data_IF_309935761755
#
_entry.id   IF_309935761755
#
_cell.length_a   1.000
_cell.length_b   1.000
_cell.length_c   1.000
_cell.angle_alpha   90.00
_cell.angle_beta   90.00
_cell.angle_gamma   90.00
#
_symmetry.space_group_name_H-M   'P 1'
#
loop_
_entity.id
_entity.type
_entity.pdbx_description
1 polymer ?
#
# COMPACT_ATOMS: atom_id res chain seq x y z
N UNK A 1 -17.46 10.70 -3.07
CA UNK A 1 -17.46 9.47 -4.31
C UNK A 1 -15.58 9.08 -4.26
N UNK A 2 -15.09 10.33 -4.62
CA UNK A 2 -13.87 10.16 -5.13
C UNK A 2 -12.82 9.91 -3.77
N UNK A 3 -13.23 10.49 -2.61
CA UNK A 3 -12.45 10.00 -1.66
C UNK A 3 -12.14 8.60 -1.06
N UNK A 4 -12.89 7.72 -1.93
CA UNK A 4 -12.49 6.40 -1.38
C UNK A 4 -11.72 5.31 -2.24
N UNK A 5 -10.91 6.19 -3.47
CA UNK A 5 -10.50 5.79 -4.55
C UNK A 5 -9.06 5.39 -3.50
N UNK A 6 -8.66 6.28 -2.75
CA UNK A 6 -7.10 5.94 -2.15
C UNK A 6 -7.36 4.90 -1.04
N UNK A 7 -8.47 5.00 -0.44
CA UNK A 7 -8.62 3.47 0.43
C UNK A 7 -8.38 2.53 -0.52
N UNK A 8 -9.35 2.05 -1.65
CA UNK A 8 -9.84 0.75 -2.30
C UNK A 8 -8.21 0.99 -2.82
N UNK A 9 -7.57 1.82 -3.51
CA UNK A 9 -5.98 1.53 -3.70
C UNK A 9 -4.92 0.73 -2.51
N UNK A 10 -5.05 1.37 -1.61
CA UNK A 10 -4.29 0.51 -0.47
C UNK A 10 -4.81 -0.61 0.13
N UNK A 11 -6.33 -1.16 -0.30
CA UNK A 11 -6.36 -1.98 0.19
C UNK A 11 -6.43 -3.39 -0.79
N UNK A 12 -5.97 -2.96 -2.30
CA UNK A 12 -5.71 -3.64 -3.38
C UNK A 12 -4.34 -3.78 -3.76
N UNK A 13 -3.54 -2.61 -2.38
CA UNK A 13 -1.96 -2.77 -2.91
C UNK A 13 -1.16 -4.54 -2.87
N UNK A 14 -1.28 -5.35 -3.73
CA UNK A 14 -0.82 -6.34 -3.41
C UNK A 14 0.36 -6.51 -4.25
N UNK A 15 0.98 -5.33 -5.50
CA UNK A 15 2.00 -5.32 -5.91
C UNK A 15 3.72 -5.65 -5.85
N UNK A 16 3.82 -5.20 -4.97
CA UNK A 16 5.10 -5.36 -3.76
C UNK A 16 5.76 -6.51 -3.70
N UNK A 17 4.31 -7.29 -3.13
CA UNK A 17 5.02 -8.89 -3.18
C UNK A 17 5.06 -9.92 -4.47
N UNK A 18 4.61 -9.14 -5.44
CA UNK A 18 4.39 -9.84 -6.75
C UNK A 18 5.58 -10.34 -7.59
N UNK A 19 6.39 -9.98 -7.75
CA UNK A 19 7.49 -10.45 -8.06
C UNK A 19 8.38 -11.39 -6.82
N UNK A 20 8.40 -11.22 -5.76
CA UNK A 20 8.91 -12.39 -4.93
C UNK A 20 7.80 -13.76 -5.44
N UNK A 21 6.63 -13.40 -4.77
CA UNK A 21 5.89 -14.66 -5.39
C UNK A 21 6.01 -15.13 -6.78
N UNK A 22 5.54 -14.36 -7.81
CA UNK A 22 6.60 -15.46 -8.94
C UNK A 22 7.49 -16.01 -9.25
N UNK A 23 8.70 -15.64 -8.64
CA UNK A 23 10.19 -16.09 -8.26
C UNK A 23 10.00 -17.66 -7.60
N UNK A 24 8.96 -17.08 -6.67
CA UNK A 24 9.19 -19.01 -5.41
C UNK A 24 7.68 -19.62 -6.80
N UNK A 25 7.08 -19.01 -7.53
CA UNK A 25 6.33 -20.29 -7.97
C UNK A 25 6.87 -22.17 -8.68
N UNK A 26 6.37 -22.99 -8.61
CA UNK A 26 7.05 -24.13 -9.08
C UNK A 26 6.52 -23.59 -11.02
N UNK A 27 5.48 -22.95 -11.11
CA UNK A 27 5.03 -23.21 -12.52
C UNK A 27 4.98 -21.43 -12.74
N UNK A 28 6.39 -20.85 -13.43
CA UNK A 28 6.09 -19.41 -13.95
C UNK A 28 5.93 -19.12 -15.29
N UNK A 29 4.84 -20.20 -16.06
CA UNK A 29 4.23 -19.61 -16.96
C UNK A 29 3.23 -18.22 -16.54
N UNK A 30 3.26 -17.13 -17.76
CA UNK A 30 2.71 -15.89 -17.53
C UNK A 30 1.32 -16.43 -17.59
N UNK A 31 0.75 -16.92 -18.05
CA UNK A 31 -0.98 -17.28 -18.30
C UNK A 31 -1.45 -18.13 -16.52
N UNK A 32 -0.35 -18.77 -16.14
CA UNK A 32 -0.49 -19.78 -14.98
C UNK A 32 -0.63 -18.27 -13.68
N UNK A 33 0.16 -17.43 -13.74
CA UNK A 33 0.69 -16.41 -13.20
C UNK A 33 -0.95 -15.26 -12.99
N UNK A 34 -1.42 -14.84 -13.95
CA UNK A 34 -2.27 -14.48 -14.30
C UNK A 34 -3.31 -14.72 -14.08
N UNK A 35 -3.74 -16.12 -14.21
CA UNK A 35 -4.95 -17.08 -13.53
C UNK A 35 -5.31 -16.78 -12.44
N UNK A 36 -3.89 -17.24 -11.45
CA UNK A 36 -3.89 -17.02 -9.84
C UNK A 36 -4.03 -15.40 -9.27
N UNK A 37 -3.38 -14.91 -9.99
CA UNK A 37 -3.31 -13.38 -9.50
C UNK A 37 -4.69 -12.61 -9.87
N UNK A 38 -5.78 -13.27 -11.25
CA UNK A 38 -7.12 -12.46 -11.10
C UNK A 38 -7.95 -13.30 -10.01
N UNK A 39 -7.64 -14.86 -9.79
CA UNK A 39 -8.44 -15.94 -8.55
C UNK A 39 -8.55 -14.78 -7.35
N UNK A 40 -6.94 -14.81 -7.14
CA UNK A 40 -6.95 -13.91 -5.54
C UNK A 40 -7.47 -12.75 -5.58
N UNK A 41 -7.63 -12.17 -6.91
CA UNK A 41 -7.94 -10.41 -6.93
C UNK A 41 -9.64 -10.61 -6.41
N UNK A 42 -10.24 -11.36 -7.46
CA UNK A 42 -11.64 -11.52 -7.42
C UNK A 42 -11.97 -12.02 -5.76
N UNK A 43 -11.20 -13.06 -5.03
CA UNK A 43 -11.31 -13.78 -4.23
C UNK A 43 -11.03 -12.31 -2.53
N UNK A 44 -10.30 -11.35 -2.95
CA UNK A 44 -9.68 -9.93 -2.00
C UNK A 44 -11.71 -9.27 -2.02
N UNK A 45 -11.89 -8.89 -3.51
CA UNK A 45 -12.72 -8.29 -3.86
C UNK A 45 -14.28 -8.69 -3.08
N UNK A 46 -14.32 -10.01 -3.32
CA UNK A 46 -15.65 -10.53 -2.43
C UNK A 46 -15.57 -10.13 -1.44
N UNK A 47 -14.56 -10.69 -0.37
CA UNK A 47 -14.26 -10.88 1.07
C UNK A 47 -14.50 -9.25 1.52
N UNK A 48 -13.90 -8.25 0.80
CA UNK A 48 -14.19 -7.12 1.10
C UNK A 48 -15.18 -6.20 1.27
N UNK A 49 -15.81 -6.52 -0.16
CA UNK A 49 -17.38 -6.21 -0.66
C UNK A 49 -18.60 -7.17 0.54
N UNK A 50 -18.06 -8.31 1.08
CA UNK A 50 -18.96 -8.85 2.01
C UNK A 50 -19.11 -8.02 3.82
N UNK A 51 -17.86 -7.72 3.60
CA UNK A 51 -17.45 -7.16 5.07
C UNK A 51 -18.20 -6.01 5.09
N UNK A 52 -17.62 -5.29 3.81
CA UNK A 52 -18.16 -3.57 3.82
C UNK A 52 -19.74 -3.48 3.64
N UNK A 53 -20.51 -4.87 3.33
CA UNK A 53 -21.53 -4.62 3.27
C UNK A 53 -22.52 -4.49 4.56
N UNK A 54 -21.54 -5.76 5.02
CA UNK A 54 -22.76 -6.43 6.36
C UNK A 54 -22.12 -4.78 7.87
N UNK A 55 -21.22 -3.93 7.26
CA UNK A 55 -20.70 -2.91 8.34
C UNK A 55 -21.55 -2.02 7.71
N UNK A 56 -22.03 -1.43 6.36
CA UNK A 56 -23.05 -0.53 6.24
C UNK A 56 -24.18 -1.07 6.78
N UNK A 57 -24.88 -1.93 6.14
CA UNK A 57 -26.28 -3.12 6.69
C UNK A 57 -26.53 -3.04 8.43
N UNK A 58 -25.38 -2.80 9.06
CA UNK A 58 -25.17 -3.14 10.41
C UNK A 58 -25.42 -1.67 11.50
N UNK A 59 -24.36 -0.77 10.98
CA UNK A 59 -24.17 0.61 11.49
C UNK A 59 -24.66 1.54 10.87
N UNK A 60 -25.00 1.24 9.54
CA UNK A 60 -25.37 2.17 8.44
C UNK A 60 -24.58 3.51 8.54
N UNK A 61 -24.87 4.87 8.17
CA UNK A 61 -24.09 6.30 7.98
C UNK A 61 -23.21 6.35 9.29
N UNK A 62 -23.22 5.57 10.53
CA UNK A 62 -22.68 6.20 11.47
C UNK A 62 -21.37 4.95 12.13
N UNK A 63 -20.75 3.82 11.15
CA UNK A 63 -19.55 3.41 10.90
C UNK A 63 -18.62 4.12 11.26
N UNK A 64 -17.36 3.46 12.10
CA UNK A 64 -16.61 4.33 12.60
C UNK A 64 -16.02 3.82 11.09
N UNK A 65 -14.76 4.31 10.70
CA UNK A 65 -13.45 3.94 10.20
C UNK A 65 -12.83 2.56 10.40
N UNK A 66 -12.34 2.24 11.70
CA UNK A 66 -12.16 1.11 12.03
C UNK A 66 -13.52 0.46 12.70
N UNK A 67 -14.22 -0.78 11.82
CA UNK A 67 -15.24 -1.01 12.17
C UNK A 67 -15.68 -2.04 13.49
N UNK A 68 -14.42 -2.56 13.84
CA UNK A 68 -14.00 -2.99 15.38
C UNK A 68 -14.94 -2.15 16.43
N UNK A 69 -14.18 -0.87 15.98
CA UNK A 69 -14.82 0.23 16.98
C UNK A 69 -16.10 0.60 16.95
N UNK A 70 -17.09 0.23 16.25
CA UNK A 70 -18.03 0.07 16.00
C UNK A 70 -19.31 -0.63 16.76
N UNK A 71 -18.96 -1.85 17.39
CA UNK A 71 -19.40 -2.34 17.97
C UNK A 71 -19.16 -2.42 19.46
N UNK A 72 -19.96 -2.78 20.49
CA UNK A 72 -19.73 -2.49 21.92
C UNK A 72 -18.78 -3.65 22.95
N UNK A 73 -18.43 -2.48 23.69
CA UNK A 73 -17.20 -3.14 24.39
C UNK A 73 -16.91 -4.43 24.91
N UNK A 74 -18.11 -5.07 25.59
CA UNK A 74 -18.81 -6.14 26.48
C UNK A 74 -18.86 -6.98 25.99
N UNK A 75 -19.07 -7.37 24.33
CA UNK A 75 -19.00 -8.78 23.52
C UNK A 75 -17.95 -9.28 23.46
N UNK A 76 -17.98 -10.40 24.25
CA UNK A 76 -17.16 -11.42 23.78
C UNK A 76 -15.99 -11.90 22.47
N UNK A 77 -17.00 -12.31 21.62
CA UNK A 77 -16.91 -12.35 20.09
C UNK A 77 -16.23 -11.12 19.83
N UNK A 78 -16.70 -9.80 19.52
CA UNK A 78 -15.51 -8.57 19.03
C UNK A 78 -14.60 -8.79 20.13
N UNK A 79 -14.49 -8.66 21.32
CA UNK A 79 -12.80 -9.00 22.42
C UNK A 79 -12.21 -9.92 21.87
N UNK A 80 -12.87 -11.08 21.18
CA UNK A 80 -11.79 -12.55 20.40
C UNK A 80 -11.11 -11.50 19.14
N UNK A 81 -12.42 -10.88 18.47
CA UNK A 81 -11.88 -10.30 16.83
C UNK A 81 -10.83 -9.20 16.76
N UNK A 82 -10.69 -8.46 17.40
CA UNK A 82 -9.93 -7.52 18.37
C UNK A 82 -8.34 -8.16 18.34
N UNK A 83 -8.65 -9.09 19.27
CA UNK A 83 -7.46 -9.83 19.81
C UNK A 83 -6.49 -10.30 18.68
N UNK A 84 -7.32 -11.08 18.13
CA UNK A 84 -6.70 -11.88 16.86
C UNK A 84 -6.25 -10.66 15.92
N UNK A 85 -7.17 -9.84 15.52
CA UNK A 85 -6.70 -8.70 14.62
C UNK A 85 -5.23 -8.10 15.52
N UNK A 86 -5.74 -7.64 16.53
CA UNK A 86 -3.58 -7.37 16.94
C UNK A 86 -2.63 -8.08 17.01
N UNK A 87 -2.99 -9.84 17.05
CA UNK A 87 -2.00 -10.57 16.88
C UNK A 87 -1.39 -10.83 15.74
N UNK A 88 -2.38 -10.65 14.63
CA UNK A 88 -1.82 -10.42 13.04
C UNK A 88 -1.58 -9.58 12.79
N UNK A 89 -1.15 -8.13 13.35
CA UNK A 89 -0.78 -6.75 13.11
C UNK A 89 0.58 -7.03 13.72
N UNK A 90 0.81 -7.65 15.41
CA UNK A 90 2.05 -7.70 15.82
C UNK A 90 3.09 -8.58 14.57
N UNK A 91 2.20 -9.74 14.34
CA UNK A 91 3.09 -10.50 13.36
C UNK A 91 3.46 -9.80 11.99
N UNK A 92 2.66 -9.30 11.40
CA UNK A 92 3.14 -9.21 10.01
C UNK A 92 4.12 -7.38 10.41
N UNK A 93 4.00 -6.68 11.20
CA UNK A 93 5.12 -5.60 11.58
C UNK A 93 6.58 -6.14 11.29
N UNK A 94 6.95 -7.21 12.21
CA UNK A 94 8.49 -7.79 11.94
C UNK A 94 8.92 -7.98 9.97
N UNK A 95 7.71 -8.07 9.64
CA UNK A 95 8.31 -8.83 8.44
C UNK A 95 7.94 -7.50 7.25
N UNK A 96 6.96 -6.23 7.36
CA UNK A 96 7.13 -4.95 7.00
C UNK A 96 8.59 -3.86 7.15
N UNK A 97 8.54 -4.16 8.91
CA UNK A 97 9.68 -3.55 9.33
C UNK A 97 10.89 -4.13 8.63
N UNK A 98 11.59 -5.09 8.43
CA UNK A 98 12.11 -6.18 8.07
C UNK A 98 12.74 -5.80 6.71
N UNK A 99 11.62 -5.57 5.28
CA UNK A 99 11.62 -4.77 4.03
C UNK A 99 12.38 -3.83 4.05
N UNK A 100 11.24 -2.80 4.21
CA UNK A 100 11.54 -1.60 4.59
C UNK A 100 12.89 -1.02 4.93
N UNK A 101 13.36 -1.88 6.19
CA UNK A 101 14.49 -1.43 6.36
C UNK A 101 15.51 -2.04 5.53
N UNK A 102 15.48 -2.71 5.03
CA UNK A 102 16.71 -3.76 3.94
C UNK A 102 16.68 -2.49 2.82
N UNK A 103 15.71 -2.01 1.84
CA UNK A 103 15.63 -1.02 1.45
C UNK A 103 16.34 -0.08 1.61
N UNK A 104 16.06 0.71 2.51
CA UNK A 104 16.76 2.10 3.35
C UNK A 104 18.38 1.99 3.25
N UNK A 105 18.66 0.45 3.75
CA UNK A 105 20.01 0.29 4.17
C UNK A 105 21.06 -0.15 3.06
N UNK A 106 19.88 -0.82 1.69
CA UNK A 106 20.33 -0.76 0.56
C UNK A 106 20.44 0.34 0.31
N UNK A 107 20.28 1.45 -0.17
CA UNK A 107 20.03 2.84 -0.42
C UNK A 107 21.34 3.78 0.36
N UNK A 108 21.51 3.71 1.67
CA UNK A 108 22.50 4.13 2.96
C UNK A 108 23.55 3.59 2.08
N UNK A 109 23.91 2.30 2.33
CA UNK A 109 25.72 1.89 1.17
C UNK A 109 25.39 1.91 0.08
N UNK A 110 24.46 2.05 -0.74
CA UNK A 110 24.73 2.29 -2.47
C UNK A 110 25.17 3.71 -2.38
N UNK A 111 24.91 4.72 -1.11
CA UNK A 111 24.83 6.16 -1.54
C UNK A 111 26.59 6.62 -0.69
N UNK A 112 26.91 5.93 0.09
CA UNK A 112 28.25 5.86 0.77
C UNK A 112 29.39 6.66 -0.09
N UNK A 113 29.86 7.55 0.81
CA UNK A 113 31.21 8.37 0.36
C UNK A 113 32.49 7.07 0.39
N UNK A 114 32.85 7.30 -0.80
CA UNK A 114 34.04 6.36 -0.63
C UNK A 114 34.84 5.52 0.13
N UNK A 115 34.98 6.62 0.70
CA UNK A 115 36.48 6.76 1.88
C UNK A 115 36.18 5.82 3.27
N UNK A 116 34.93 5.46 3.69
CA UNK A 116 34.18 4.66 4.75
C UNK A 116 33.96 3.24 4.42
N UNK A 117 35.16 2.74 4.83
CA UNK A 117 34.88 1.15 5.04
C UNK A 117 33.99 0.20 5.76
N UNK A 118 33.45 -0.62 4.33
CA UNK A 118 32.32 -1.34 5.09
C UNK A 118 32.65 -2.62 6.34
N UNK A 119 32.23 -1.56 7.56
CA UNK A 119 32.76 -2.88 8.76
C UNK A 119 31.41 -3.88 8.85
N UNK A 120 31.27 -4.75 9.51
CA UNK A 120 30.05 -5.41 9.92
C UNK A 120 29.33 -4.55 11.27
N UNK A 121 30.49 -3.68 12.10
CA UNK A 121 29.94 -2.48 12.96
C UNK A 121 28.87 -1.99 12.35
N UNK A 122 29.96 -1.14 11.35
CA UNK A 122 28.75 -0.15 10.78
C UNK A 122 27.31 -0.47 10.40
N UNK A 123 27.60 -1.74 9.58
CA UNK A 123 25.98 -2.20 9.31
C UNK A 123 25.20 -2.58 10.96
N UNK A 124 25.50 -3.34 11.56
CA UNK A 124 24.76 -3.32 13.02
C UNK A 124 24.39 -2.25 13.59
N UNK A 125 25.26 -1.03 13.78
CA UNK A 125 24.81 0.06 13.88
C UNK A 125 23.65 1.00 13.71
N UNK A 126 24.05 1.05 12.13
CA UNK A 126 22.68 1.80 11.04
C UNK A 126 21.35 0.64 11.05
N UNK A 127 21.80 -1.19 11.36
CA UNK A 127 20.44 -1.44 11.67
C UNK A 127 19.76 -1.14 12.63
N UNK A 128 20.49 -0.71 14.11
CA UNK A 128 19.86 -0.37 15.22
C UNK A 128 19.03 0.96 15.05
N UNK A 129 19.47 1.75 14.52
CA UNK A 129 19.14 3.00 13.99
C UNK A 129 18.01 3.52 13.20
N UNK A 130 18.36 2.49 12.35
CA UNK A 130 17.08 2.19 11.33
C UNK A 130 15.82 1.94 12.08
N UNK A 131 15.62 0.74 12.48
CA UNK A 131 14.94 0.09 13.19
C UNK A 131 15.00 0.71 14.70
N UNK A 132 15.23 1.83 15.06
CA UNK A 132 15.00 2.68 16.03
C UNK A 132 14.59 4.13 16.08
N UNK A 133 14.88 4.26 14.69
CA UNK A 133 14.03 5.58 13.63
C UNK A 133 12.77 5.22 13.66
N UNK A 134 12.27 4.33 12.70
CA UNK A 134 11.38 3.72 12.14
C UNK A 134 10.33 3.57 13.68
N UNK A 135 10.53 2.69 14.91
CA UNK A 135 9.78 2.45 15.54
C UNK A 135 8.93 4.11 16.20
N UNK A 136 10.36 4.80 16.21
CA UNK A 136 10.31 6.07 16.98
C UNK A 136 9.06 7.03 16.22
N UNK A 137 9.10 6.91 14.80
CA UNK A 137 8.48 7.92 13.77
C UNK A 137 7.30 6.94 13.66
N UNK A 138 7.11 5.44 13.98
CA UNK A 138 5.53 5.36 13.75
C UNK A 138 4.73 5.57 15.02
N UNK A 139 5.39 5.46 16.39
CA UNK A 139 4.36 5.58 17.27
C UNK A 139 4.24 7.06 17.47
N UNK A 140 5.71 7.92 17.06
CA UNK A 140 4.91 9.48 16.96
C UNK A 140 3.67 9.66 15.89
N UNK A 141 3.61 8.92 15.04
CA UNK A 141 2.32 9.34 14.45
C UNK A 141 1.25 8.62 14.67
N UNK A 142 1.54 7.58 15.53
CA UNK A 142 0.33 6.80 16.31
C UNK A 142 -0.11 7.78 17.63
N UNK A 143 0.37 9.11 18.15
CA UNK A 143 0.26 9.60 18.77
C UNK A 143 -0.52 10.85 18.51
N UNK A 144 0.02 11.35 17.64
CA UNK A 144 -0.77 12.55 16.96
C UNK A 144 -1.87 12.49 15.94
N UNK A 145 -2.15 11.44 15.25
CA UNK A 145 -3.06 11.08 14.45
C UNK A 145 -4.20 9.92 14.79
N UNK A 146 -5.17 10.40 15.65
CA UNK A 146 -5.78 9.10 16.17
C UNK A 146 -6.95 8.70 15.07
N UNK A 147 -7.57 9.12 14.14
CA UNK A 147 -8.06 8.65 13.16
C UNK A 147 -7.44 7.81 11.80
N UNK A 148 -7.71 6.37 11.51
CA UNK A 148 -6.93 6.08 10.83
C UNK A 148 -7.19 6.01 9.21
N UNK A 149 -8.74 6.21 9.11
CA UNK A 149 -8.60 6.88 7.78
C UNK A 149 -8.04 8.08 7.00
N UNK A 150 -7.41 9.03 7.97
CA UNK A 150 -6.56 10.18 7.70
C UNK A 150 -5.34 9.70 6.62
N UNK A 151 -4.54 8.76 7.55
CA UNK A 151 -3.28 7.68 7.14
C UNK A 151 -3.73 6.95 6.24
N UNK A 152 -4.67 6.40 5.95
CA UNK A 152 -5.07 5.32 4.57
C UNK A 152 -5.39 5.97 3.58
N UNK A 153 -5.92 7.76 3.49
CA UNK A 153 -6.04 8.47 2.42
C UNK A 153 -5.27 8.82 1.89
N UNK A 154 -3.97 8.85 2.31
CA UNK A 154 -2.88 9.16 2.59
C UNK A 154 -2.08 8.45 1.79
N UNK A 155 -1.66 7.32 2.39
CA UNK A 155 -0.93 6.28 2.13
C UNK A 155 -1.83 5.66 0.78
N UNK A 156 -2.79 5.60 0.54
CA UNK A 156 -3.90 5.09 -0.77
C UNK A 156 -3.87 6.17 -1.82
N UNK A 157 -3.49 7.63 -1.86
CA UNK A 157 -2.73 8.25 -2.43
C UNK A 157 -1.46 8.09 -3.22
N UNK A 158 -0.74 7.77 -2.31
CA UNK A 158 0.81 6.92 -2.89
C UNK A 158 0.32 5.79 -3.63
N UNK A 159 -0.17 5.11 -2.58
CA UNK A 159 -0.77 3.71 -3.60
C UNK A 159 -1.08 3.70 -4.93
N UNK A 160 -2.03 4.94 -5.50
CA UNK A 160 -1.91 5.32 -7.05
C UNK A 160 -1.35 5.79 -7.58
N UNK A 161 -0.01 6.06 -7.07
CA UNK A 161 1.23 5.95 -8.11
C UNK A 161 1.65 4.78 -8.44
N UNK A 162 1.68 3.96 -7.44
CA UNK A 162 2.26 2.78 -7.56
C UNK A 162 1.45 1.65 -8.86
N UNK A 163 -0.06 1.90 -8.67
CA UNK A 163 -1.13 1.06 -9.28
C UNK A 163 -1.11 1.62 -10.60
N UNK A 164 -1.24 3.20 -10.50
CA UNK A 164 -1.62 3.75 -11.91
C UNK A 164 -0.20 4.26 -12.71
N UNK A 165 -0.09 5.30 -11.96
CA UNK A 165 1.38 6.18 -12.57
C UNK A 165 2.47 5.35 -13.36
N UNK A 166 2.99 4.70 -12.39
CA UNK A 166 4.05 3.66 -12.69
C UNK A 166 3.78 2.70 -13.82
N UNK A 167 2.85 2.04 -13.58
CA UNK A 167 2.89 0.74 -14.58
C UNK A 167 2.46 1.58 -16.10
N UNK A 168 1.90 2.35 -15.40
CA UNK A 168 1.22 3.07 -16.99
C UNK A 168 2.42 3.81 -17.84
N UNK A 169 3.51 4.59 -17.12
CA UNK A 169 4.58 4.87 -17.42
C UNK A 169 5.52 3.69 -18.34
N UNK A 170 5.47 2.63 -17.42
CA UNK A 170 6.48 1.53 -18.04
C UNK A 170 5.56 1.39 -19.27
N UNK A 171 4.46 1.11 -19.50
CA UNK A 171 3.63 0.25 -20.83
C UNK A 171 3.79 1.56 -21.78
N UNK A 172 3.95 2.67 -21.41
CA UNK A 172 3.93 3.62 -22.29
C UNK A 172 6.06 3.31 -23.38
N UNK A 173 6.62 3.52 -22.11
CA UNK A 173 8.03 3.50 -22.86
C UNK A 173 8.23 1.77 -23.12
N UNK A 174 7.70 0.64 -22.31
CA UNK A 174 7.78 -0.11 -23.42
C UNK A 174 7.47 -0.52 -24.76
N UNK A 175 6.25 0.38 -25.02
CA UNK A 175 5.71 0.09 -27.02
C UNK A 175 6.47 0.98 -27.48
N UNK A 176 7.41 1.96 -26.75
CA UNK A 176 8.50 2.52 -27.69
C UNK A 176 9.63 1.59 -28.34
N UNK A 177 9.84 0.60 -27.82
CA UNK A 177 11.14 -0.57 -28.09
C UNK A 177 10.23 -1.70 -28.57
N UNK A 178 9.18 -2.12 -27.97
CA UNK A 178 8.45 -4.08 -28.60
C UNK A 178 8.43 -3.37 -30.00
N UNK A 179 8.80 -4.72 -30.61
CA UNK A 179 7.68 -4.81 -32.29
C UNK A 179 6.36 -4.69 -31.98
N UNK A 180 5.50 -4.42 -31.75
CA UNK A 180 4.18 -4.40 -31.79
C UNK A 180 3.68 -4.05 -32.62
N UNK A 181 2.04 -4.64 -33.53
CA UNK A 181 1.75 -4.07 -34.50
C UNK A 181 1.01 -2.85 -33.99
N UNK A 182 1.07 -1.85 -34.85
CA UNK A 182 0.89 -0.22 -35.06
C UNK A 182 -0.93 -0.30 -33.82
N UNK A 183 -2.05 -1.07 -34.54
CA UNK A 183 -3.25 -0.69 -33.81
C UNK A 183 -2.99 -0.90 -32.29
N UNK A 184 -2.01 -2.40 -31.76
CA UNK A 184 -2.11 -2.83 -30.68
C UNK A 184 -1.27 -1.54 -29.94
N UNK A 185 -0.05 -1.05 -30.11
CA UNK A 185 0.74 0.01 -29.75
C UNK A 185 -0.23 0.90 -29.62
N UNK A 186 -1.03 1.44 -30.03
CA UNK A 186 -1.51 2.65 -30.05
C UNK A 186 -3.00 2.92 -29.27
N UNK A 187 -3.23 1.09 -29.23
CA UNK A 187 -4.17 1.08 -27.90
C UNK A 187 -3.81 0.80 -26.47
N UNK A 188 -2.19 0.45 -26.24
CA UNK A 188 -1.34 0.50 -25.13
C UNK A 188 -1.30 1.65 -25.14
N UNK A 189 -0.59 2.17 -25.22
CA UNK A 189 0.08 3.97 -25.05
C UNK A 189 -1.50 4.66 -24.58
N UNK A 190 -2.52 4.43 -25.32
CA UNK A 190 -3.45 5.30 -24.98
C UNK A 190 -4.35 4.87 -23.56
N UNK A 191 -4.54 3.35 -23.70
CA UNK A 191 -4.40 2.68 -22.44
C UNK A 191 -3.53 3.09 -20.75
N UNK A 192 -2.07 3.32 -21.50
CA UNK A 192 -1.47 3.83 -20.51
C UNK A 192 -1.41 5.34 -19.95
N UNK A 193 -1.69 6.32 -20.88
CA UNK A 193 -2.21 7.31 -20.80
C UNK A 193 -3.41 7.88 -19.91
N UNK A 194 -4.23 7.50 -19.80
CA UNK A 194 -5.66 7.55 -19.30
C UNK A 194 -5.02 6.63 -18.29
N UNK A 195 -3.62 5.82 -17.69
CA UNK A 195 -3.68 4.97 -16.52
C UNK A 195 -3.28 6.38 -15.53
N UNK A 196 -1.70 6.94 -16.33
CA UNK A 196 -1.34 7.96 -15.78
C UNK A 196 -2.51 9.01 -14.92
N UNK A 197 -3.28 9.66 -15.94
CA UNK A 197 -3.87 10.45 -15.72
C UNK A 197 -4.91 10.43 -14.60
N UNK A 198 -5.63 9.35 -14.41
CA UNK A 198 -6.59 8.89 -13.58
C UNK A 198 -5.51 8.87 -11.76
N UNK A 199 -4.42 8.19 -12.36
CA UNK A 199 -2.94 8.22 -11.07
C UNK A 199 -3.10 9.56 -10.58
N UNK A 200 -2.60 10.45 -11.44
CA UNK A 200 -2.32 11.94 -11.07
C UNK A 200 -3.41 12.62 -10.44
N UNK A 201 -4.79 11.91 -10.56
CA UNK A 201 -6.13 12.54 -9.88
C UNK A 201 -6.34 12.03 -9.06
N UNK A 202 -5.98 11.45 -8.94
CA UNK A 202 -6.25 10.38 -7.67
C UNK A 202 -5.51 11.16 -6.32
N UNK A 203 -3.99 10.98 -6.92
CA UNK A 203 -2.57 11.20 -6.32
C UNK A 203 -3.07 12.90 -5.47
N UNK A 204 -3.37 13.26 -6.65
CA UNK A 204 -3.25 14.58 -6.47
C UNK A 204 -4.88 15.45 -5.74
N UNK A 205 -5.62 14.50 -5.47
CA UNK A 205 -7.06 14.93 -5.11
C UNK A 205 -6.58 14.78 -3.42
N UNK A 206 -6.16 13.38 -3.13
CA UNK A 206 -5.58 12.75 -1.69
C UNK A 206 -4.79 13.67 -1.31
N UNK A 207 -3.50 14.29 -2.14
CA UNK A 207 -3.12 15.59 -1.64
C UNK A 207 -3.59 16.38 -1.17
N UNK A 208 -4.39 16.87 -1.89
CA UNK A 208 -5.00 18.31 -2.11
C UNK A 208 -6.00 17.82 -0.72
N UNK A 209 -6.38 17.17 -0.26
CA UNK A 209 -7.62 16.94 0.46
C UNK A 209 -6.55 16.85 2.10
N UNK A 210 -5.91 16.61 2.90
CA UNK A 210 -4.61 15.88 3.48
C UNK A 210 -4.01 17.68 3.80
N UNK A 211 -3.57 18.09 2.75
CA UNK A 211 -3.43 19.47 2.80
C UNK A 211 -3.94 20.35 3.81
N UNK A 212 -5.25 20.12 3.35
CA UNK A 212 -6.41 20.98 3.46
C UNK A 212 -6.19 21.19 4.68
N UNK A 213 -6.61 19.50 5.10
CA UNK A 213 -7.13 19.37 6.39
C UNK A 213 -5.68 19.65 7.57
N UNK A 214 -4.71 19.48 7.44
CA UNK A 214 -3.46 20.18 7.99
C UNK A 214 -4.03 21.29 8.37
N UNK A 215 -4.32 22.50 7.23
CA UNK A 215 -4.74 23.84 7.30
C UNK A 215 -5.50 24.09 8.22
N UNK A 216 -6.54 23.40 8.07
CA UNK A 216 -7.42 23.26 9.12
C UNK A 216 -7.14 22.91 10.48
N UNK A 217 -6.38 22.73 11.11
CA UNK A 217 -5.74 22.01 12.47
C UNK A 217 -4.34 23.15 12.82
N UNK A 218 -4.04 24.20 11.77
CA UNK A 218 -3.15 24.99 12.24
C UNK A 218 -3.40 26.39 12.58
N UNK A 219 -5.12 26.41 11.68
CA UNK A 219 -6.15 28.21 12.03
C UNK A 219 -6.46 27.41 13.21
#
# INVERSE_FOLDING_TARGET
MFTVVPTICFGFQCHEASVAIYSSMRNRKLSHWILISVLSMIACLLIYSITGMYGYLTFGTDVAADILMSYPDNEVLIIIGRLLFGISIITIYPIILHLGRSVIQELCVRYRPQDVVLTAAYEKRLRVLLTTCWVLVTMGIAMFVPDISEVISLIGGISAFFIFIFPGLCLVCAMQTEPVSLRLRWCLIVWGAVAILCGVFIFGQSTATAAMELIERLI
#
